data_IF_624116567010
#
_entry.id   IF_624116567010
#
_cell.length_a   1.000
_cell.length_b   1.000
_cell.length_c   1.000
_cell.angle_alpha   90.00
_cell.angle_beta   90.00
_cell.angle_gamma   90.00
#
_symmetry.space_group_name_H-M   'P 1'
#
loop_
_entity.id
_entity.type
_entity.pdbx_description
1 polymer ?
#
# COMPACT_ATOMS: atom_id res chain seq x y z
N UNK A 1 7.44 -8.82 1.32
CA UNK A 1 7.42 -7.65 0.67
C UNK A 1 6.94 -7.37 -0.57
N UNK A 2 6.04 -6.54 -1.11
CA UNK A 2 5.43 -6.17 -2.78
C UNK A 2 6.08 -4.90 -2.71
N UNK A 3 7.65 -5.18 -3.79
CA UNK A 3 8.01 -3.84 -3.91
C UNK A 3 7.60 -2.95 -5.75
N UNK A 4 7.60 -1.76 -6.03
CA UNK A 4 7.40 -0.96 -7.35
C UNK A 4 8.46 -2.21 -8.59
N UNK A 5 7.24 -2.38 -9.94
CA UNK A 5 5.68 -1.80 -9.87
C UNK A 5 4.77 -2.90 -9.48
N UNK A 6 5.28 -3.51 -9.13
CA UNK A 6 3.73 -5.00 -8.79
C UNK A 6 3.22 -4.65 -7.59
N UNK A 7 3.72 -3.59 -6.53
CA UNK A 7 2.97 -3.10 -5.70
C UNK A 7 1.78 -2.11 -5.33
N UNK A 8 2.07 -1.68 -7.28
CA UNK A 8 1.27 -0.15 -7.65
C UNK A 8 -0.23 -0.34 -7.15
N UNK A 9 -1.20 -1.74 -8.28
CA UNK A 9 -2.27 -2.07 -7.66
C UNK A 9 -2.75 -2.17 -5.93
N UNK A 10 -1.80 -2.72 -5.60
CA UNK A 10 -2.01 -3.10 -4.21
C UNK A 10 -2.21 -2.16 -3.42
N UNK A 11 -1.30 -1.09 -3.40
CA UNK A 11 -1.36 0.14 -2.84
C UNK A 11 -2.65 1.33 -3.03
N UNK A 12 -2.77 1.06 -3.96
CA UNK A 12 -4.18 2.01 -4.46
C UNK A 12 -5.08 1.56 -3.95
N UNK A 13 -5.99 -0.44 -3.79
CA UNK A 13 -6.47 -1.16 -3.06
C UNK A 13 -6.63 -0.73 -1.84
N UNK A 14 -5.35 -0.85 -1.41
CA UNK A 14 -5.50 -0.42 0.60
C UNK A 14 -5.64 1.45 0.27
N UNK A 15 -5.23 1.86 -0.50
CA UNK A 15 -5.54 3.39 -0.24
C UNK A 15 -7.78 3.07 -0.35
N UNK A 16 -8.02 2.81 -0.53
CA UNK A 16 -9.63 2.54 -1.43
C UNK A 16 -10.10 2.25 -0.44
N UNK A 17 -9.45 0.99 0.46
CA UNK A 17 -10.34 0.79 1.40
C UNK A 17 -10.36 1.11 2.99
N UNK A 18 -9.32 2.14 3.17
CA UNK A 18 -9.27 2.65 4.65
C UNK A 18 -9.59 4.04 4.72
N UNK A 19 -9.42 4.75 2.90
CA UNK A 19 -9.49 6.66 2.11
C UNK A 19 -10.58 6.43 2.02
N UNK A 20 -11.03 6.02 0.94
CA UNK A 20 -12.01 5.92 -0.08
C UNK A 20 -11.52 6.32 -0.95
N UNK A 21 -11.81 6.91 -2.20
CA UNK A 21 -11.27 7.65 -3.48
C UNK A 21 -10.37 8.79 -3.19
N UNK A 22 -9.50 8.45 -3.78
CA UNK A 22 -8.47 9.76 -4.13
C UNK A 22 -8.67 10.55 -5.48
N UNK A 23 -8.81 11.91 -4.99
CA UNK A 23 -9.44 12.93 -5.54
C UNK A 23 -8.17 13.18 -7.35
N UNK A 24 -7.09 12.56 -6.90
CA UNK A 24 -5.81 12.13 -8.28
C UNK A 24 -5.50 11.19 -8.37
N UNK A 25 -5.59 10.00 -9.06
CA UNK A 25 -4.70 8.57 -8.46
C UNK A 25 -3.02 8.40 -9.74
N UNK A 26 -3.25 10.03 -10.63
CA UNK A 26 -2.11 9.88 -11.16
C UNK A 26 -1.07 9.89 -10.42
N UNK A 27 -1.37 11.34 -9.57
CA UNK A 27 -0.45 12.00 -8.33
C UNK A 27 0.35 11.36 -7.20
N UNK A 28 -0.87 10.50 -6.88
CA UNK A 28 -1.16 9.56 -6.13
C UNK A 28 0.27 8.55 -6.48
N UNK A 29 0.21 7.94 -7.70
CA UNK A 29 0.83 6.99 -8.30
C UNK A 29 2.19 7.77 -8.77
N UNK A 30 2.18 8.94 -9.00
CA UNK A 30 3.87 9.33 -9.37
C UNK A 30 4.61 9.64 -7.67
N UNK A 31 3.66 9.73 -6.71
CA UNK A 31 4.16 10.08 -5.20
C UNK A 31 4.64 8.47 -4.96
N UNK A 32 3.97 7.73 -4.99
CA UNK A 32 4.48 6.44 -4.88
C UNK A 32 5.69 5.82 -5.24
N UNK A 33 6.30 6.07 -6.98
CA UNK A 33 7.24 6.24 -7.58
C UNK A 33 8.46 7.07 -7.10
N UNK A 34 7.84 8.41 -6.78
CA UNK A 34 9.23 8.90 -5.97
C UNK A 34 9.25 8.71 -4.85
N UNK A 35 8.96 8.31 -3.86
CA UNK A 35 9.12 7.61 -2.52
C UNK A 35 9.61 6.43 -2.79
N UNK A 36 9.74 5.63 -3.72
CA UNK A 36 10.14 4.13 -3.76
C UNK A 36 9.51 3.09 -2.56
N UNK A 37 8.13 3.47 -2.05
CA UNK A 37 7.13 2.88 -1.67
C UNK A 37 6.57 1.14 -1.97
N UNK A 38 7.02 0.41 -0.79
CA UNK A 38 6.55 -1.06 -0.76
C UNK A 38 5.24 -1.40 0.10
N UNK A 39 4.61 -2.16 -0.38
CA UNK A 39 3.52 -2.87 0.31
C UNK A 39 4.17 -4.25 1.37
N UNK A 40 3.90 -3.93 2.70
CA UNK A 40 4.05 -5.10 3.69
C UNK A 40 3.01 -6.22 3.95
N UNK A 41 3.07 -6.97 3.48
CA UNK A 41 1.86 -7.97 4.55
C UNK A 41 2.41 -8.47 5.56
N UNK A 42 1.43 -8.10 6.61
CA UNK A 42 2.12 -9.18 7.86
C UNK A 42 0.89 -10.19 8.22
N UNK A 43 1.24 -11.57 8.17
CA UNK A 43 0.34 -12.95 8.62
C UNK A 43 0.72 -12.81 10.13
N UNK A 44 0.46 -12.97 11.03
CA UNK A 44 0.25 -12.94 12.32
C UNK A 44 0.07 -14.67 12.92
N UNK A 45 1.51 -14.95 12.95
CA UNK A 45 1.31 -16.59 13.19
C UNK A 45 0.61 -16.72 14.96
N UNK A 46 1.19 -15.68 15.58
CA UNK A 46 1.04 -15.70 17.34
C UNK A 46 1.41 -14.25 17.77
N UNK A 47 0.12 -13.94 19.04
CA UNK A 47 0.25 -13.51 19.56
C UNK A 47 -0.25 -13.71 20.99
N UNK A 48 0.79 -13.38 21.85
CA UNK A 48 0.92 -13.06 23.56
C UNK A 48 0.09 -12.62 24.20
N UNK A 49 -0.41 -12.32 25.19
CA UNK A 49 -1.23 -11.56 26.28
C UNK A 49 -0.12 -11.79 27.87
N UNK A 50 0.32 -10.88 28.07
CA UNK A 50 1.32 -10.54 29.49
C UNK A 50 -0.33 -9.83 30.45
#
# INVERSE_FOLDING_TARGET
IVSLPEAMELLVDYYRSIRGEHPDWDDYRAAMEREQRCLVRIEIERAVRT
#
